data_IF_834984175880
#
_entry.id   IF_834984175880
#
_cell.length_a   1.000
_cell.length_b   1.000
_cell.length_c   1.000
_cell.angle_alpha   90.00
_cell.angle_beta   90.00
_cell.angle_gamma   90.00
#
_symmetry.space_group_name_H-M   'P 1'
#
loop_
_entity.id
_entity.type
_entity.pdbx_description
1 polymer ?
#
# COMPACT_ATOMS: atom_id res chain seq x y z
N UNK A 1 -10.88 1.86 2.77
CA UNK A 1 -9.15 2.56 3.06
C UNK A 1 -9.05 3.39 1.68
N UNK A 2 -9.47 3.13 1.00
CA UNK A 2 -9.32 3.99 -0.33
C UNK A 2 -7.88 4.24 -0.74
N UNK A 3 -6.75 4.32 -0.07
CA UNK A 3 -5.25 4.92 0.12
C UNK A 3 -4.70 4.80 -1.32
N UNK A 4 -5.54 3.96 -2.26
CA UNK A 4 -4.20 3.54 -3.63
C UNK A 4 -5.53 4.83 -4.63
N UNK A 5 -4.45 5.32 -5.43
CA UNK A 5 -5.08 5.85 -6.50
C UNK A 5 -4.07 6.26 -7.88
N UNK A 6 -4.66 6.07 -8.56
CA UNK A 6 -3.87 6.64 -10.58
C UNK A 6 -3.19 7.86 -10.56
N UNK A 7 -1.52 7.88 -9.75
CA UNK A 7 -1.13 8.85 -10.43
C UNK A 7 -0.40 9.23 -11.97
N UNK A 8 0.30 10.42 -11.97
CA UNK A 8 0.70 10.70 -12.91
C UNK A 8 1.40 9.35 -14.48
N UNK A 9 2.09 8.77 -13.72
CA UNK A 9 2.75 7.82 -14.25
C UNK A 9 2.29 6.14 -13.56
N UNK A 10 2.41 6.18 -12.43
CA UNK A 10 2.42 5.06 -10.85
C UNK A 10 0.85 5.24 -10.26
N UNK A 11 0.44 3.82 -9.68
CA UNK A 11 -0.59 3.67 -8.67
C UNK A 11 0.41 4.37 -7.35
N UNK A 12 -0.21 5.48 -7.01
CA UNK A 12 0.37 5.98 -5.59
C UNK A 12 -0.28 5.77 -4.05
N UNK A 13 0.03 5.42 -3.11
CA UNK A 13 -0.35 5.39 -1.71
C UNK A 13 -0.19 6.43 -0.93
N UNK A 14 -1.18 6.63 -0.37
CA UNK A 14 -1.26 8.27 0.78
C UNK A 14 -1.03 7.23 1.80
N UNK A 15 0.46 8.27 2.58
CA UNK A 15 0.33 7.31 3.77
C UNK A 15 -0.41 7.63 4.73
N UNK A 16 -1.13 9.13 4.75
CA UNK A 16 -2.32 9.40 5.87
C UNK A 16 -3.41 8.68 5.73
N UNK A 17 -3.91 7.49 4.49
CA UNK A 17 -4.62 6.77 4.72
C UNK A 17 -3.99 5.34 4.98
N UNK A 18 -3.25 5.47 4.38
CA UNK A 18 -2.75 3.49 4.33
C UNK A 18 -2.60 3.60 5.85
N UNK A 19 -3.02 1.90 6.12
CA UNK A 19 -2.74 1.60 8.13
C UNK A 19 -2.55 0.33 7.84
N UNK A 20 -1.71 -0.17 6.53
CA UNK A 20 -0.58 -1.18 6.06
C UNK A 20 -1.63 -2.47 6.71
N UNK A 21 -3.29 -2.52 6.15
CA UNK A 21 -4.30 -3.32 6.45
C UNK A 21 -4.15 -3.93 7.75
N UNK A 22 -3.55 -3.50 8.83
CA UNK A 22 -3.80 -3.71 10.26
C UNK A 22 -5.28 -3.67 10.36
N UNK A 23 -5.62 -4.53 11.08
CA UNK A 23 -7.38 -4.75 11.39
C UNK A 23 -8.20 -5.18 10.73
N UNK A 24 -7.86 -5.53 9.52
CA UNK A 24 -8.48 -5.79 8.64
C UNK A 24 -7.86 -7.37 7.84
N UNK A 25 -6.42 -7.23 7.99
CA UNK A 25 -5.99 -8.75 7.17
C UNK A 25 -4.47 -8.65 7.77
N UNK A 26 -4.09 -10.18 7.82
CA UNK A 26 -2.56 -10.32 8.76
C UNK A 26 -1.63 -9.51 7.67
N UNK A 27 -1.98 -9.19 6.24
CA UNK A 27 -0.71 -9.11 5.50
C UNK A 27 -0.76 -7.65 4.55
N UNK A 28 -0.45 -6.33 4.17
CA UNK A 28 -0.89 -5.43 3.17
C UNK A 28 -1.47 -5.97 2.21
N UNK A 29 -2.23 -6.65 1.52
CA UNK A 29 -2.78 -6.58 0.19
C UNK A 29 -2.60 -6.15 -0.84
N UNK A 30 -2.34 -4.83 -0.81
CA UNK A 30 -1.50 -4.25 -2.24
C UNK A 30 -0.44 -4.96 -2.46
N UNK A 31 0.66 -4.97 -1.58
CA UNK A 31 1.97 -5.75 -1.88
C UNK A 31 1.43 -7.32 -2.24
N UNK A 32 0.40 -8.42 -1.48
CA UNK A 32 0.30 -9.87 -2.35
C UNK A 32 -0.55 -9.64 -3.53
N UNK A 33 -0.91 -8.63 -4.12
CA UNK A 33 -1.29 -8.65 -5.18
C UNK A 33 -0.63 -8.09 -6.18
N UNK A 34 0.22 -7.34 -5.81
CA UNK A 34 1.55 -6.14 -6.99
C UNK A 34 2.31 -7.45 -7.63
N UNK A 35 2.14 -7.34 -9.13
CA UNK A 35 2.36 -9.14 -10.16
C UNK A 35 4.27 -8.46 -10.63
N UNK A 36 4.84 -7.00 -9.58
CA UNK A 36 6.08 -6.97 -9.43
C UNK A 36 6.71 -6.16 -8.28
N UNK A 37 6.03 -6.88 -7.49
CA UNK A 37 6.73 -6.05 -5.90
C UNK A 37 7.16 -4.93 -6.02
N UNK A 38 6.42 -3.93 -6.51
CA UNK A 38 6.92 -2.45 -6.06
C UNK A 38 6.41 -1.79 -5.14
N UNK A 39 5.94 -2.54 -4.24
CA UNK A 39 5.56 -1.75 -2.71
C UNK A 39 6.08 -2.17 -1.55
N UNK A 40 6.68 -1.29 -1.09
CA UNK A 40 7.49 -1.72 0.31
C UNK A 40 6.95 -0.73 1.58
N UNK A 41 7.23 -1.50 2.67
CA UNK A 41 6.88 -1.25 4.24
C UNK A 41 7.70 -0.16 4.26
N UNK A 42 7.64 0.95 4.55
CA UNK A 42 8.93 1.80 4.99
C UNK A 42 8.77 1.95 6.52
N UNK A 43 9.37 1.16 7.66
CA UNK A 43 9.75 1.06 8.44
C UNK A 43 10.35 2.49 9.61
N UNK A 44 9.66 3.46 10.38
CA UNK A 44 10.50 5.14 10.15
C UNK A 44 11.14 4.96 11.65
N UNK A 45 11.88 3.61 11.72
CA UNK A 45 12.75 3.26 13.15
C UNK A 45 14.04 4.06 12.68
#
# INVERSE_FOLDING_TARGET
NEAISMGPLHYQVDPARCTECIGFYEKPTCIEVCPIDCIELIDPS
#
